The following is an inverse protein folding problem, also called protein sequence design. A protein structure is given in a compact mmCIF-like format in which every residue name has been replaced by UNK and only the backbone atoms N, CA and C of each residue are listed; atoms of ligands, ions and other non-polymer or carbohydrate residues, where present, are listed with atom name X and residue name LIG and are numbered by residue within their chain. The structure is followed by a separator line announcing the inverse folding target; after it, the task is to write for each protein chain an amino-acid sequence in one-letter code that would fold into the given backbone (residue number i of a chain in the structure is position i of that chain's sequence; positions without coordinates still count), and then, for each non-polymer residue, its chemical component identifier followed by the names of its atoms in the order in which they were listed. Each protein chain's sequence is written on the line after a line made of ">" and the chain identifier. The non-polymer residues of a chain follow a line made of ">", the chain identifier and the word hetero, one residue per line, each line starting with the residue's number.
data_IF_375675327853
#
_entry.id   IF_375675327853
#
_cell.length_a   1.000
_cell.length_b   1.000
_cell.length_c   1.000
_cell.angle_alpha   90.00
_cell.angle_beta   90.00
_cell.angle_gamma   90.00
#
_symmetry.space_group_name_H-M   'P 1'
#
loop_
_entity.id
_entity.type
_entity.pdbx_description
1 polymer ?
#
# COMPACT_ATOMS: atom_id res chain seq x y z
N UNK A 1 -6.56 -41.44 11.62
CA UNK A 1 -6.79 -39.97 12.67
C UNK A 1 -6.65 -38.71 11.65
N UNK A 2 -7.60 -38.29 10.85
CA UNK A 2 -7.50 -37.48 9.77
C UNK A 2 -7.39 -35.98 10.32
N UNK A 3 -5.97 -35.24 9.97
CA UNK A 3 -6.13 -33.99 10.18
C UNK A 3 -6.82 -33.58 9.31
N UNK A 4 -7.86 -32.74 9.08
CA UNK A 4 -8.39 -31.73 8.54
C UNK A 4 -7.67 -30.85 8.18
N UNK A 5 -6.78 -30.68 6.92
CA UNK A 5 -6.34 -29.36 6.75
C UNK A 5 -7.17 -28.21 5.97
N UNK A 6 -7.61 -27.62 7.24
CA UNK A 6 -8.12 -26.68 7.43
C UNK A 6 -7.57 -25.55 6.07
N UNK A 7 -8.28 -25.61 4.35
CA UNK A 7 -8.12 -24.52 4.06
C UNK A 7 -8.36 -23.34 4.68
N UNK A 8 -6.76 -22.68 4.77
CA UNK A 8 -6.99 -21.48 5.51
C UNK A 8 -7.78 -20.42 4.38
N UNK A 9 -8.59 -19.85 4.64
CA UNK A 9 -9.43 -18.62 3.93
C UNK A 9 -8.52 -18.13 3.16
N UNK A 10 -8.17 -17.85 2.33
CA UNK A 10 -7.19 -16.63 1.30
C UNK A 10 -8.30 -14.92 1.87
N UNK A 11 -7.70 -14.82 3.40
CA UNK A 11 -8.39 -13.82 3.62
C UNK A 11 -7.87 -12.24 3.08
N UNK A 12 -8.96 -12.10 2.16
CA UNK A 12 -8.94 -11.03 1.24
C UNK A 12 -8.89 -9.78 1.53
N UNK A 13 -7.74 -8.91 1.41
CA UNK A 13 -8.06 -7.70 1.87
C UNK A 13 -8.56 -7.04 0.86
N UNK A 14 -9.97 -6.45 1.57
CA UNK A 14 -11.01 -5.51 1.13
C UNK A 14 -10.72 -4.07 1.05
N UNK A 15 -10.85 -3.10 -0.07
CA UNK A 15 -10.52 -1.52 -0.21
C UNK A 15 -10.76 -1.38 1.36
N UNK A 16 -12.27 -1.29 1.94
CA UNK A 16 -12.27 -1.01 3.58
C UNK A 16 -11.06 -1.48 4.18
N UNK A 17 -11.06 -2.08 4.32
CA UNK A 17 -9.45 -2.82 5.15
C UNK A 17 -8.66 -2.46 5.06
N UNK A 18 -8.19 -2.53 3.99
CA UNK A 18 -6.76 -1.62 3.68
C UNK A 18 -6.79 -0.28 3.81
N UNK A 19 -7.56 0.65 3.65
CA UNK A 19 -7.92 1.87 3.97
C UNK A 19 -7.68 1.81 5.52
N UNK A 20 -8.34 1.52 6.21
CA UNK A 20 -8.61 0.89 7.85
C UNK A 20 -6.54 0.85 8.06
N UNK A 21 -6.24 -0.48 7.92
CA UNK A 21 -4.62 -0.64 7.97
C UNK A 21 -3.94 0.66 7.40
N UNK A 22 -4.14 1.40 6.45
CA UNK A 22 -3.37 2.61 5.87
C UNK A 22 -3.40 3.44 7.32
N UNK A 23 -4.66 3.99 8.01
CA UNK A 23 -4.92 4.69 8.61
C UNK A 23 -3.73 4.61 10.13
N UNK A 24 -4.16 2.97 10.71
CA UNK A 24 -3.69 2.76 11.78
C UNK A 24 -1.78 2.49 11.59
N UNK A 25 -1.34 2.59 10.39
CA UNK A 25 -0.15 2.32 10.11
C UNK A 25 0.61 3.66 10.41
N UNK A 26 0.02 4.49 9.53
CA UNK A 26 0.31 6.19 9.27
C UNK A 26 0.34 6.66 10.68
N UNK A 27 -1.12 6.72 11.63
CA UNK A 27 -0.34 6.69 12.83
C UNK A 27 0.81 6.53 13.95
N UNK A 28 0.84 5.03 13.56
CA UNK A 28 2.65 4.65 14.00
C UNK A 28 3.55 5.55 13.34
N UNK A 29 3.71 5.92 12.09
CA UNK A 29 4.59 6.84 11.56
C UNK A 29 4.54 8.17 12.10
N UNK A 30 3.84 8.38 12.25
CA UNK A 30 3.13 9.93 13.05
C UNK A 30 4.10 9.53 14.53
N UNK A 31 3.89 8.60 15.07
CA UNK A 31 4.66 8.75 16.52
C UNK A 31 5.58 7.96 16.64
N UNK A 32 6.27 7.98 15.27
CA UNK A 32 7.52 7.78 15.23
C UNK A 32 8.48 6.37 15.62
N UNK A 33 7.30 5.77 15.09
CA UNK A 33 7.20 4.28 15.62
C UNK A 33 8.25 3.62 13.82
N UNK A 34 8.44 4.09 13.05
CA UNK A 34 9.34 3.61 11.85
C UNK A 34 10.29 3.69 11.98
N UNK A 35 11.20 2.91 12.46
CA UNK A 35 12.87 3.20 12.27
C UNK A 35 13.36 3.23 11.07
N UNK A 36 13.73 3.73 10.27
CA UNK A 36 14.15 3.63 8.80
C UNK A 36 12.93 3.23 7.88
N UNK A 37 13.28 2.56 7.68
CA UNK A 37 12.36 1.75 6.75
C UNK A 37 10.77 0.36 7.00
N UNK A 38 11.00 0.33 8.63
CA UNK A 38 10.93 -1.14 9.37
C UNK A 38 9.86 -0.49 10.39
N UNK A 39 9.03 -1.06 10.98
CA UNK A 39 8.58 -1.41 12.29
C UNK A 39 8.88 -2.67 13.21
N UNK A 40 9.17 -2.08 14.19
CA UNK A 40 9.35 -3.20 15.26
C UNK A 40 8.05 -4.58 15.17
N UNK A 41 8.33 -5.79 15.54
CA UNK A 41 7.70 -6.92 15.36
C UNK A 41 6.46 -6.67 16.65
N UNK A 42 6.71 -6.02 17.51
CA UNK A 42 5.96 -5.30 18.32
C UNK A 42 4.88 -4.48 18.11
N UNK A 43 4.99 -3.67 17.20
CA UNK A 43 4.41 -2.46 16.47
C UNK A 43 3.67 -3.09 15.14
N UNK A 44 3.88 -4.11 15.13
CA UNK A 44 3.28 -4.96 14.20
C UNK A 44 1.91 -5.82 14.92
N UNK A 45 2.18 -6.28 16.13
CA UNK A 45 1.45 -6.97 16.35
C UNK A 45 0.21 -6.15 17.40
N UNK A 46 0.34 -4.72 17.86
CA UNK A 46 -0.11 -3.89 18.37
C UNK A 46 -0.89 -3.56 16.88
N UNK A 47 -0.72 -3.19 15.71
CA UNK A 47 -1.19 -2.89 14.90
C UNK A 47 -2.50 -4.04 13.91
N UNK A 48 -1.87 -5.24 14.63
CA UNK A 48 -2.88 -6.57 14.33
C UNK A 48 -4.24 -6.20 15.24
N UNK A 49 -3.32 -6.10 16.51
CA UNK A 49 -4.67 -6.00 17.62
C UNK A 49 -5.65 -5.21 17.19
N UNK A 50 -5.14 -3.63 16.73
CA UNK A 50 -6.37 -3.21 16.41
C UNK A 50 -6.99 -3.24 15.23
N UNK A 51 -6.52 -3.89 14.56
CA UNK A 51 -7.24 -4.30 13.15
C UNK A 51 -8.82 -5.07 13.55
N UNK A 52 -7.80 -6.02 14.53
CA UNK A 52 -8.88 -7.27 14.83
C UNK A 52 -9.94 -6.35 16.24
N UNK A 53 -9.78 -5.82 16.75
CA UNK A 53 -10.69 -5.43 17.55
C UNK A 53 -11.97 -4.12 16.71
N UNK A 54 -11.44 -3.35 15.36
CA UNK A 54 -12.22 -2.83 14.42
C UNK A 54 -12.94 -3.09 13.59
N UNK A 55 -12.10 -4.02 13.00
CA UNK A 55 -12.68 -4.68 11.99
C UNK A 55 -12.59 -6.35 11.69
N UNK A 56 -12.68 -6.53 13.12
CA UNK A 56 -12.90 -8.26 13.21
C UNK A 56 -12.00 -9.52 12.57
N UNK A 57 -10.88 -8.94 11.83
CA UNK A 57 -9.73 -9.52 10.88
C UNK A 57 -8.62 -9.43 11.76
N UNK A 58 -8.35 -10.40 11.84
CA UNK A 58 -7.35 -11.00 12.53
C UNK A 58 -5.77 -11.61 11.11
N UNK A 59 -5.01 -10.87 10.62
CA UNK A 59 -4.63 -11.07 9.51
C UNK A 59 -3.25 -11.58 10.04
N UNK A 60 -2.46 -11.39 10.86
CA UNK A 60 -1.10 -11.64 11.62
C UNK A 60 -0.08 -10.78 11.31
N UNK A 61 1.15 -11.08 11.49
CA UNK A 61 2.05 -9.83 11.47
C UNK A 61 2.92 -9.86 10.01
N UNK A 62 2.84 -11.17 9.46
CA UNK A 62 3.45 -11.46 8.41
C UNK A 62 2.74 -10.84 6.83
N UNK A 63 1.41 -11.06 7.04
CA UNK A 63 0.39 -10.60 5.93
C UNK A 63 0.24 -9.16 5.92
N UNK A 64 0.47 -8.50 7.41
CA UNK A 64 0.54 -6.87 7.46
C UNK A 64 1.78 -6.28 6.70
N UNK A 65 3.02 -7.31 7.52
CA UNK A 65 4.48 -6.59 5.99
C UNK A 65 4.36 -6.88 4.71
N UNK A 66 3.37 -8.23 4.46
CA UNK A 66 3.38 -8.08 2.77
C UNK A 66 2.63 -7.16 2.45
N UNK A 67 1.51 -7.06 3.10
CA UNK A 67 0.14 -5.67 2.60
C UNK A 67 1.49 -4.56 2.70
N UNK A 68 1.72 -4.09 3.27
CA UNK A 68 2.51 -2.81 3.71
C UNK A 68 3.91 -2.89 2.81
N UNK A 69 4.58 -4.01 2.31
CA UNK A 69 5.06 -3.87 1.32
C UNK A 69 4.69 -3.79 -0.44
N UNK A 70 3.51 -4.08 -0.78
CA UNK A 70 2.79 -4.36 -1.54
C UNK A 70 2.62 -3.08 -2.12
N UNK A 71 1.83 -2.38 -0.67
CA UNK A 71 0.95 -0.81 -1.08
C UNK A 71 2.57 0.04 -1.45
N UNK A 72 3.55 -0.33 -0.17
CA UNK A 72 4.67 0.61 -0.83
C UNK A 72 5.46 0.41 -2.61
N UNK A 73 5.47 -0.33 -3.00
CA UNK A 73 5.60 -0.98 -4.44
C UNK A 73 4.72 -0.13 -5.62
N UNK A 74 3.04 -0.75 -5.25
CA UNK A 74 2.24 0.19 -5.81
C UNK A 74 2.45 2.02 -5.59
N UNK A 75 2.55 2.42 -4.51
CA UNK A 75 3.01 3.96 -4.69
C UNK A 75 4.11 4.05 -5.33
N UNK A 76 5.20 3.61 -5.45
CA UNK A 76 6.42 3.94 -6.47
C UNK A 76 6.07 3.67 -7.88
N UNK A 77 5.40 2.53 -8.10
CA UNK A 77 4.84 2.42 -9.79
C UNK A 77 4.04 3.68 -9.98
N UNK A 78 2.78 4.12 -9.29
CA UNK A 78 1.91 5.30 -9.45
C UNK A 78 2.80 6.96 -9.59
N UNK A 79 3.43 6.59 -8.33
CA UNK A 79 4.85 7.72 -8.20
C UNK A 79 5.58 7.85 -9.95
N UNK A 80 6.00 6.89 -10.28
CA UNK A 80 7.09 6.77 -11.73
C UNK A 80 5.96 7.01 -13.16
N UNK A 81 4.28 7.01 -12.55
CA UNK A 81 3.98 7.34 -13.56
C UNK A 81 3.26 8.84 -13.64
N UNK A 82 3.01 9.07 -12.56
CA UNK A 82 3.13 10.79 -12.66
C UNK A 82 4.39 11.57 -13.04
N UNK A 83 5.40 10.64 -12.63
CA UNK A 83 6.87 11.63 -13.22
C UNK A 83 6.88 11.58 -14.35
N UNK A 84 6.06 10.98 -15.68
CA UNK A 84 6.00 10.77 -17.28
C UNK A 84 5.33 11.96 -17.59
N UNK A 85 6.15 12.83 -18.49
CA UNK A 85 5.92 14.05 -19.56
C UNK A 85 4.32 13.70 -20.18
N UNK A 86 3.34 14.98 -19.76
CA UNK A 86 1.52 15.06 -20.66
C UNK A 86 0.87 13.46 -19.74
N UNK A 87 1.54 13.32 -18.34
CA UNK A 87 0.73 12.40 -17.60
C UNK A 87 0.00 13.09 -16.31
N UNK A 88 -1.01 13.22 -16.09
CA UNK A 88 -1.72 14.19 -14.57
C UNK A 88 -2.81 13.21 -14.32
N UNK A 89 -3.26 13.52 -12.86
CA UNK A 89 -3.63 12.83 -11.83
C UNK A 89 -4.53 13.56 -11.29
N UNK A 90 -6.29 13.49 -11.95
CA UNK A 90 -7.23 14.56 -10.94
C UNK A 90 -7.40 13.51 -9.56
N UNK A 91 -7.53 14.07 -8.12
CA UNK A 91 -7.51 13.19 -7.74
C UNK A 91 -8.96 13.38 -7.22
N UNK A 92 -9.87 14.24 -7.45
CA UNK A 92 -11.67 14.62 -7.49
C UNK A 92 -12.22 13.07 -8.03
N UNK A 93 -11.57 13.22 -9.59
CA UNK A 93 -12.34 11.95 -9.99
C UNK A 93 -12.03 10.54 -9.74
N UNK A 94 -10.25 10.58 -9.12
CA UNK A 94 -9.22 9.68 -9.31
C UNK A 94 -9.15 9.57 -10.87
N UNK A 95 -8.85 10.06 -11.78
CA UNK A 95 -8.83 9.51 -12.87
C UNK A 95 -7.07 10.07 -13.55
N UNK A 96 -6.73 8.98 -14.15
CA UNK A 96 -5.11 9.32 -14.56
C UNK A 96 -5.43 9.65 -16.25
N UNK A 97 -4.80 11.08 -16.21
CA UNK A 97 -5.14 11.42 -18.17
C UNK A 97 -3.44 11.58 -18.10
N UNK A 98 -3.37 10.40 -19.61
CA UNK A 98 -1.86 10.27 -19.90
C UNK A 98 -2.50 9.55 -21.63
N UNK A 99 -1.32 10.27 -22.66
CA UNK A 99 -1.71 9.28 -24.49
C UNK A 99 -1.74 8.08 -24.51
N UNK A 100 -2.45 7.53 -25.24
CA UNK A 100 -1.96 5.99 -25.43
C UNK A 100 -0.90 5.62 -25.66
N UNK A 101 0.15 6.15 -26.18
CA UNK A 101 1.31 5.68 -26.36
C UNK A 101 2.11 5.34 -25.23
N UNK A 102 2.09 6.48 -23.89
CA UNK A 102 2.82 6.40 -22.20
C UNK A 102 1.76 4.87 -22.01
N UNK A 103 0.43 4.94 -22.13
CA UNK A 103 -0.23 3.53 -21.65
C UNK A 103 0.49 2.24 -22.08
N UNK A 104 0.29 2.69 -23.14
CA UNK A 104 1.14 0.67 -24.06
C UNK A 104 2.77 0.75 -23.30
N UNK A 105 3.65 2.12 -23.45
CA UNK A 105 4.76 1.72 -22.57
C UNK A 105 4.89 1.30 -21.18
N UNK A 106 3.94 1.59 -20.32
CA UNK A 106 3.77 1.14 -19.33
C UNK A 106 3.00 -0.17 -18.51
N UNK A 107 1.79 -0.37 -19.83
CA UNK A 107 1.83 -1.66 -19.63
C UNK A 107 2.58 -2.71 -20.07
N UNK A 108 3.32 -2.58 -20.85
CA UNK A 108 4.65 -3.65 -21.73
C UNK A 108 5.84 -3.99 -20.02
N UNK A 109 5.57 -2.84 -19.29
CA UNK A 109 6.83 -2.93 -18.38
C UNK A 109 5.87 -3.58 -16.77
N UNK A 110 4.49 -3.88 -17.24
CA UNK A 110 3.67 -4.12 -16.03
C UNK A 110 2.45 -4.47 -16.61
N UNK A 111 1.75 -5.75 -16.16
CA UNK A 111 0.05 -5.71 -16.35
C UNK A 111 -0.83 -4.56 -15.15
N UNK A 112 0.03 -4.52 -14.03
CA UNK A 112 -0.77 -4.01 -13.16
C UNK A 112 -0.91 -2.10 -13.10
N UNK A 113 -0.21 -1.64 -14.43
CA UNK A 113 -0.58 -0.03 -15.04
C UNK A 113 -1.82 -0.07 -15.49
N UNK A 114 -2.59 -1.27 -15.53
CA UNK A 114 -3.57 -1.43 -16.75
C UNK A 114 -4.88 -0.89 -15.23
N UNK A 115 -4.57 -1.55 -13.83
CA UNK A 115 -5.80 -1.01 -12.58
C UNK A 115 -5.59 0.68 -12.50
N UNK A 116 -4.34 0.95 -12.58
CA UNK A 116 -4.04 2.87 -12.56
C UNK A 116 -4.61 3.42 -13.88
N UNK A 117 -4.59 2.62 -15.09
CA UNK A 117 -5.71 3.28 -15.83
C UNK A 117 -6.89 2.90 -15.80
N UNK A 118 -7.60 2.38 -15.30
CA UNK A 118 -9.09 2.01 -14.75
C UNK A 118 -9.38 2.31 -13.67
N UNK A 119 -9.15 2.20 -12.67
CA UNK A 119 -9.33 2.79 -11.00
C UNK A 119 -8.64 4.11 -10.38
N UNK A 120 -7.11 4.70 -11.20
CA UNK A 120 -6.33 5.45 -10.86
C UNK A 120 -5.60 4.75 -9.48
N UNK A 121 -5.83 5.63 -8.51
CA UNK A 121 -5.39 5.32 -7.12
C UNK A 121 -5.95 5.35 -6.09
N UNK A 122 -7.04 3.99 -5.80
CA UNK A 122 -7.39 3.86 -5.11
C UNK A 122 -7.56 3.99 -3.50
N UNK A 123 -6.71 4.77 -2.84
CA UNK A 123 -5.77 4.79 -1.74
C UNK A 123 -5.38 6.37 -1.79
N UNK A 124 -5.85 6.65 -0.36
CA UNK A 124 -5.17 7.98 -0.22
C UNK A 124 -3.43 8.09 -0.52
N UNK A 125 -3.15 8.85 -1.18
CA UNK A 125 -1.75 9.09 -2.23
C UNK A 125 -0.83 9.71 -1.17
N UNK A 126 -1.13 11.17 -0.47
CA UNK A 126 -0.75 11.70 0.36
C UNK A 126 -0.34 11.37 1.12
N UNK A 127 -0.97 10.52 1.73
CA UNK A 127 -0.78 9.97 3.38
C UNK A 127 0.61 8.55 2.73
N UNK A 128 0.15 8.19 1.97
CA UNK A 128 1.50 7.37 1.20
C UNK A 128 2.97 7.64 1.06
N UNK A 129 2.64 8.84 0.27
CA UNK A 129 3.66 9.90 0.53
C UNK A 129 4.31 10.05 1.31
N UNK A 130 3.83 10.31 2.21
CA UNK A 130 4.17 11.26 3.99
C UNK A 130 4.82 9.65 4.27
N UNK A 131 4.78 8.51 4.23
CA UNK A 131 5.06 7.30 5.03
C UNK A 131 6.43 6.98 3.88
N UNK A 132 6.24 7.13 2.71
CA UNK A 132 7.27 6.45 1.61
C UNK A 132 8.59 7.07 1.39
N UNK A 133 8.14 8.31 1.01
CA UNK A 133 8.78 9.25 1.12
C UNK A 133 10.05 10.00 2.45
N UNK A 134 9.06 10.00 3.39
CA UNK A 134 10.19 10.59 4.68
C UNK A 134 11.54 9.26 4.92
N UNK A 135 10.18 8.03 5.02
CA UNK A 135 11.75 6.39 4.75
C UNK A 135 12.79 6.61 4.02
N UNK A 136 12.55 7.22 2.86
CA UNK A 136 13.58 7.34 1.58
C UNK A 136 14.50 8.54 2.03
N UNK A 137 14.40 9.38 2.90
CA UNK A 137 15.32 10.11 3.38
C UNK A 137 16.27 9.86 4.67
N UNK A 138 15.54 9.16 5.06
CA UNK A 138 16.66 8.40 6.63
C UNK A 138 17.12 7.26 6.24
N UNK A 139 16.98 6.40 5.19
CA UNK A 139 17.92 5.60 4.78
C UNK A 139 19.06 6.65 4.27
N UNK A 140 19.33 6.96 3.61
CA UNK A 140 20.20 8.32 3.02
C UNK A 140 21.18 8.78 4.18
N UNK A 141 20.85 9.00 4.97
CA UNK A 141 21.95 9.56 6.13
C UNK A 141 23.10 8.79 6.82
N UNK A 142 23.27 7.25 5.95
CA UNK A 142 24.50 5.94 6.96
C UNK A 142 25.01 6.16 6.02
#
# INVERSE_FOLDING_TARGET
>A
MGGKNEKGEVMEWSVVNTKTFIEKFYERVKNGQLQGSIFKTTTWEEINKDLFEMIQTNYGVDKLKSKFNRLRQMHRDFSTLLARTRVTWEMESNEVNAPDEVWDELIKKGRHYKNFKKHGFEYNYDILSDIFNSSTLIGKLS
#
